data_IF_402059209057
#
_entry.id   IF_402059209057
#
_cell.length_a   1.000
_cell.length_b   1.000
_cell.length_c   1.000
_cell.angle_alpha   90.00
_cell.angle_beta   90.00
_cell.angle_gamma   90.00
#
_symmetry.space_group_name_H-M   'P 1'
#
loop_
_entity.id
_entity.type
_entity.pdbx_description
1 polymer ?
#
# COMPACT_ATOMS: atom_id res chain seq x y z
N UNK A 1 -4.92 -15.62 -10.05
CA UNK A 1 -5.39 -14.02 -10.65
C UNK A 1 -3.99 -13.35 -9.67
N UNK A 2 -3.41 -12.47 -10.68
CA UNK A 2 -2.56 -10.80 -10.31
C UNK A 2 -3.52 -9.95 -10.25
N UNK A 3 -3.25 -9.76 -8.99
CA UNK A 3 -4.68 -8.55 -8.39
C UNK A 3 -3.44 -7.14 -7.79
N UNK A 4 -3.75 -6.48 -8.17
CA UNK A 4 -3.97 -5.00 -7.36
C UNK A 4 -5.29 -5.04 -6.96
N UNK A 5 -5.86 -4.74 -5.81
CA UNK A 5 -7.22 -4.78 -5.17
C UNK A 5 -7.53 -3.45 -5.22
N UNK A 6 -8.94 -3.58 -4.73
CA UNK A 6 -9.91 -2.07 -4.57
C UNK A 6 -10.26 -1.71 -3.18
N UNK A 7 -9.18 -1.80 -2.04
CA UNK A 7 -9.26 -2.06 -1.08
C UNK A 7 -9.04 -3.11 0.05
N UNK A 8 -8.20 -2.63 0.92
CA UNK A 8 -7.46 -3.69 1.96
C UNK A 8 -8.56 -4.68 2.63
N UNK A 9 -9.91 -3.60 3.28
CA UNK A 9 -10.92 -4.88 3.71
C UNK A 9 -11.52 -5.29 2.96
N UNK A 10 -12.57 -4.63 1.40
CA UNK A 10 -13.16 -4.58 1.02
C UNK A 10 -12.77 -6.13 0.17
N UNK A 11 -11.34 -6.30 -0.38
CA UNK A 11 -11.64 -7.17 -1.41
C UNK A 11 -10.86 -8.82 -0.82
N UNK A 12 -10.93 -8.63 0.77
CA UNK A 12 -10.65 -10.24 1.48
C UNK A 12 -11.43 -10.87 0.69
N UNK A 13 -13.11 -10.73 0.83
CA UNK A 13 -14.23 -11.62 0.55
C UNK A 13 -13.84 -12.07 -0.94
N UNK A 14 -13.48 -11.47 -1.91
CA UNK A 14 -13.21 -11.77 -3.05
C UNK A 14 -12.21 -12.69 -3.76
N UNK A 15 -11.03 -12.42 -2.82
CA UNK A 15 -10.11 -13.10 -2.93
C UNK A 15 -10.25 -14.83 -2.63
N UNK A 16 -11.12 -14.80 -1.11
CA UNK A 16 -11.53 -15.74 -0.69
C UNK A 16 -12.34 -16.69 -1.64
N UNK A 17 -13.25 -16.10 -1.73
CA UNK A 17 -14.08 -16.49 -3.04
C UNK A 17 -13.18 -17.66 -4.06
N UNK A 18 -12.14 -16.92 -4.62
CA UNK A 18 -11.40 -17.02 -5.84
C UNK A 18 -10.53 -18.73 -5.00
N UNK A 19 -9.52 -18.36 -3.88
CA UNK A 19 -9.69 -19.52 -2.88
C UNK A 19 -10.32 -20.95 -3.11
N UNK A 20 -11.36 -20.59 -2.56
CA UNK A 20 -12.72 -21.95 -2.51
C UNK A 20 -13.19 -22.36 -3.82
N UNK A 21 -12.55 -21.43 -4.93
CA UNK A 21 -12.89 -22.30 -6.19
C UNK A 21 -11.71 -22.94 -6.84
N UNK A 22 -10.67 -23.30 -5.70
CA UNK A 22 -9.41 -23.44 -6.22
C UNK A 22 -8.49 -22.76 -7.59
N UNK A 23 -8.49 -21.52 -7.34
CA UNK A 23 -8.10 -20.22 -8.15
C UNK A 23 -7.11 -19.50 -7.15
N UNK A 24 -6.04 -19.73 -7.18
CA UNK A 24 -5.33 -18.51 -6.87
C UNK A 24 -5.19 -17.77 -6.99
N UNK A 25 -4.66 -16.65 -5.80
CA UNK A 25 -4.40 -14.98 -5.87
C UNK A 25 -3.19 -15.12 -5.25
N UNK A 26 -2.27 -14.05 -6.64
CA UNK A 26 -0.72 -13.27 -6.31
C UNK A 26 -1.37 -11.73 -6.68
N UNK A 27 -1.22 -11.25 -4.80
CA UNK A 27 -1.47 -9.93 -5.12
C UNK A 27 0.13 -9.00 -5.40
N UNK A 28 -0.02 -8.08 -5.64
CA UNK A 28 0.74 -7.12 -6.21
C UNK A 28 0.38 -5.21 -5.91
N UNK A 29 1.18 -4.52 -5.56
CA UNK A 29 1.16 -3.12 -5.06
C UNK A 29 0.36 -2.32 -3.80
N UNK A 30 -1.35 -3.37 -3.66
CA UNK A 30 -1.76 -3.13 -2.54
C UNK A 30 -1.86 -4.53 -1.39
N UNK A 31 -1.60 -4.00 -0.33
CA UNK A 31 -2.30 -5.42 0.10
C UNK A 31 -3.90 -5.67 0.98
N UNK A 32 -3.89 -6.87 1.29
CA UNK A 32 -5.55 -7.13 1.92
C UNK A 32 -5.11 -6.98 3.56
N UNK A 33 -5.56 -6.87 4.58
CA UNK A 33 -5.97 -6.99 6.10
C UNK A 33 -6.11 -8.20 6.25
N UNK A 34 -5.43 -9.22 5.51
CA UNK A 34 -6.00 -10.73 6.19
C UNK A 34 -4.45 -11.77 5.78
N UNK A 35 -4.11 -12.45 6.13
CA UNK A 35 -3.31 -13.61 5.80
C UNK A 35 -3.76 -14.92 5.59
N UNK A 36 -2.73 -15.72 4.58
CA UNK A 36 -3.52 -17.03 4.61
C UNK A 36 -4.65 -17.01 3.28
N UNK A 37 -5.08 -15.83 2.61
CA UNK A 37 -6.16 -15.78 1.84
C UNK A 37 -5.67 -15.50 0.58
N UNK A 38 -4.89 -14.99 0.43
CA UNK A 38 -3.83 -14.94 -0.80
C UNK A 38 -2.34 -15.75 -0.69
N UNK A 39 -1.88 -16.14 -1.41
CA UNK A 39 -0.54 -17.28 -2.00
C UNK A 39 0.38 -16.06 -1.31
N UNK A 40 0.44 -15.03 -2.05
CA UNK A 40 1.90 -13.90 -2.11
C UNK A 40 0.76 -12.39 -1.92
N UNK A 41 1.59 -11.30 -1.17
CA UNK A 41 1.41 -10.25 -1.67
C UNK A 41 2.74 -9.89 -1.44
N UNK A 42 2.93 -9.08 -2.50
CA UNK A 42 4.46 -8.43 -3.28
C UNK A 42 4.11 -6.81 -3.46
N UNK A 43 4.68 -6.12 -2.17
CA UNK A 43 4.03 -5.11 -2.37
C UNK A 43 5.85 -4.02 -2.00
N UNK A 44 5.63 -2.67 -2.69
CA UNK A 44 7.16 -2.32 -2.08
C UNK A 44 7.19 -1.92 -0.59
N UNK A 45 8.39 -1.66 -0.13
CA UNK A 45 8.41 -1.08 1.04
C UNK A 45 8.56 0.73 1.19
N UNK A 46 6.90 0.65 1.41
CA UNK A 46 6.28 1.72 1.33
C UNK A 46 6.77 2.80 2.45
N UNK A 47 7.25 2.88 3.44
CA UNK A 47 7.57 3.28 4.08
C UNK A 47 9.54 3.81 3.74
N UNK A 48 9.85 2.75 3.37
CA UNK A 48 11.35 2.84 3.57
C UNK A 48 11.54 3.89 1.94
N UNK A 49 10.67 4.05 1.31
CA UNK A 49 10.46 4.61 0.05
C UNK A 49 9.98 6.24 0.08
N UNK A 50 9.13 6.39 0.92
CA UNK A 50 8.73 7.57 1.94
C UNK A 50 9.57 8.33 2.03
N UNK A 51 10.67 7.60 3.19
CA UNK A 51 11.81 8.29 4.07
C UNK A 51 12.61 8.73 3.20
N UNK A 52 13.17 8.07 1.86
CA UNK A 52 13.67 8.68 1.24
C UNK A 52 13.13 10.20 0.22
N UNK A 53 12.57 10.10 -0.21
CA UNK A 53 11.12 10.76 -0.93
C UNK A 53 11.60 12.28 -0.13
N UNK A 54 11.01 11.72 1.98
CA UNK A 54 10.83 13.19 2.54
C UNK A 54 12.46 13.75 2.97
N UNK A 55 13.33 13.24 3.00
CA UNK A 55 14.74 13.20 2.95
C UNK A 55 15.29 14.35 2.15
N UNK A 56 14.92 13.75 1.00
CA UNK A 56 15.39 14.94 -1.13
C UNK A 56 14.12 15.98 -0.57
N UNK A 57 12.84 15.72 0.20
CA UNK A 57 12.10 17.53 -0.11
C UNK A 57 12.69 18.02 0.75
N UNK A 58 12.98 17.60 2.51
CA UNK A 58 13.53 18.59 3.55
C UNK A 58 14.48 19.49 3.06
N UNK A 59 15.69 18.32 2.68
CA UNK A 59 17.25 19.13 1.61
C UNK A 59 16.66 20.27 0.65
N UNK A 60 15.91 19.98 -0.45
CA UNK A 60 15.31 20.96 -1.01
C UNK A 60 14.94 22.25 -0.50
N UNK A 61 13.66 22.28 0.19
CA UNK A 61 13.34 22.49 1.09
C UNK A 61 14.43 23.89 2.43
N UNK A 62 15.40 23.06 2.16
CA UNK A 62 16.68 24.01 3.00
C UNK A 62 16.04 24.24 4.62
N UNK A 63 15.33 22.95 5.02
CA UNK A 63 14.91 22.48 6.19
C UNK A 63 13.92 23.60 7.09
N UNK A 64 13.17 24.35 6.02
CA UNK A 64 12.63 25.18 6.33
C UNK A 64 11.39 25.41 5.27
N UNK A 65 9.98 26.45 5.74
CA UNK A 65 9.10 26.85 4.83
C UNK A 65 7.64 26.17 4.80
N UNK A 66 7.00 26.10 4.86
CA UNK A 66 5.63 26.04 4.23
C UNK A 66 5.14 25.25 3.53
N UNK A 67 4.98 23.46 3.24
CA UNK A 67 4.29 22.79 2.73
C UNK A 67 2.59 22.19 2.94
N UNK A 68 2.30 21.48 2.14
CA UNK A 68 1.44 21.31 1.73
C UNK A 68 1.66 19.77 2.01
N UNK A 69 1.28 18.62 2.18
CA UNK A 69 1.10 16.99 2.00
C UNK A 69 -0.56 16.87 1.03
N UNK A 70 -0.02 15.95 0.13
CA UNK A 70 -1.43 15.71 -0.46
C UNK A 70 -1.65 14.06 -0.55
N UNK A 71 -2.42 13.72 0.58
CA UNK A 71 -2.75 12.02 0.74
C UNK A 71 -3.19 11.45 -0.31
N UNK A 72 -3.00 10.04 -0.25
CA UNK A 72 -3.79 9.08 -1.00
C UNK A 72 -5.00 8.59 -0.37
N UNK A 73 -5.72 7.33 -0.76
CA UNK A 73 -7.31 6.49 -0.83
C UNK A 73 -7.07 6.30 0.72
N UNK A 74 -8.22 6.57 1.65
CA UNK A 74 -8.08 5.94 2.94
C UNK A 74 -8.09 4.33 2.77
N UNK A 75 -8.92 3.73 1.85
CA UNK A 75 -9.14 2.35 1.61
C UNK A 75 -7.65 1.85 1.21
N UNK A 76 -6.93 1.98 0.88
CA UNK A 76 -5.61 1.56 0.50
C UNK A 76 -4.34 1.75 1.85
N UNK A 77 -4.05 1.01 1.99
CA UNK A 77 -3.16 1.08 3.66
C UNK A 77 -1.41 1.68 3.14
N UNK A 78 -1.92 1.50 1.84
CA UNK A 78 0.14 2.42 1.42
C UNK A 78 -0.10 3.72 1.48
N UNK A 79 -1.32 4.70 1.12
CA UNK A 79 -1.50 5.72 1.55
C UNK A 79 -0.85 6.55 2.95
N UNK A 80 -1.60 5.54 4.19
CA UNK A 80 -1.21 5.96 5.60
C UNK A 80 0.39 5.47 5.77
N UNK A 81 0.74 4.55 5.33
CA UNK A 81 2.30 3.77 5.46
C UNK A 81 2.98 5.10 4.40
N UNK A 82 3.11 5.85 3.39
CA UNK A 82 4.06 6.64 2.88
C UNK A 82 3.56 8.01 3.75
N UNK A 83 2.61 8.52 4.40
CA UNK A 83 2.55 9.76 5.32
C UNK A 83 3.24 9.61 6.54
N UNK A 84 3.26 8.58 6.85
CA UNK A 84 3.96 8.49 8.08
C UNK A 84 5.70 8.04 8.00
N UNK A 85 5.85 7.96 7.08
CA UNK A 85 7.05 8.37 6.37
C UNK A 85 7.75 9.41 5.80
N UNK A 86 6.81 10.34 5.09
CA UNK A 86 7.33 12.09 5.71
C UNK A 86 7.16 12.41 6.51
#
# INVERSE_FOLDING_TARGET
IILDNAGADASVAAVQKAKDAGVPSFLIDREINATGVAVAQIVSNNYQGAQLGAQEFVKLMGEKGNYVELVGKESDTNAGIRSKGY
#
